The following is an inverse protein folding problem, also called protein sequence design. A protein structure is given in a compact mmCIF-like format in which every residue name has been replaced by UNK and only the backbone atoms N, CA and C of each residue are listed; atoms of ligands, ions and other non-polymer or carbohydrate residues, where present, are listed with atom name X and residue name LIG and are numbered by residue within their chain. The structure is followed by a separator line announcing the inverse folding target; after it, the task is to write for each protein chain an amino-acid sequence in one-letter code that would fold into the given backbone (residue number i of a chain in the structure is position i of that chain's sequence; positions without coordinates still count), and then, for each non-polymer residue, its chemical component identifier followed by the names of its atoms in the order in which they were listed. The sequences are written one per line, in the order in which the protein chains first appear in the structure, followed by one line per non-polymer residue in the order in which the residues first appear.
data_IF_181237828555
#
_entry.id   IF_181237828555
#
_cell.length_a   1.000
_cell.length_b   1.000
_cell.length_c   1.000
_cell.angle_alpha   90.00
_cell.angle_beta   90.00
_cell.angle_gamma   90.00
#
_symmetry.space_group_name_H-M   'P 1'
#
loop_
_entity.id
_entity.type
_entity.pdbx_description
1 polymer ?
#
# COMPACT_ATOMS: atom_id res chain seq x y z
N UNK A 1 9.47 10.78 19.28
CA UNK A 1 9.90 11.32 20.61
C UNK A 1 10.04 9.88 21.21
N UNK A 2 9.28 8.99 21.58
CA UNK A 2 9.56 7.65 22.10
C UNK A 2 10.76 6.87 21.61
N UNK A 3 10.02 6.74 20.29
CA UNK A 3 11.69 6.13 19.45
C UNK A 3 13.04 6.73 20.26
N UNK A 4 13.22 7.75 19.69
CA UNK A 4 14.32 8.65 19.80
C UNK A 4 15.00 8.03 21.27
N UNK A 5 14.09 8.37 22.55
CA UNK A 5 14.31 7.93 23.57
C UNK A 5 14.94 6.83 23.82
N UNK A 6 14.29 5.56 23.65
CA UNK A 6 14.59 4.49 23.44
C UNK A 6 15.78 4.22 22.59
N UNK A 7 16.08 4.50 21.57
CA UNK A 7 17.61 4.44 21.02
C UNK A 7 18.43 5.04 21.51
N UNK A 8 18.32 6.67 22.23
CA UNK A 8 19.45 7.02 23.02
C UNK A 8 19.52 6.04 24.82
N UNK A 9 18.79 5.48 25.32
CA UNK A 9 18.86 4.56 26.11
C UNK A 9 19.46 2.93 25.91
N UNK A 10 19.64 2.66 24.43
CA UNK A 10 20.12 2.02 23.74
C UNK A 10 21.44 2.40 23.68
N UNK A 11 22.11 3.33 23.86
CA UNK A 11 23.22 3.73 23.29
C UNK A 11 23.76 4.38 21.60
N UNK A 12 22.54 4.93 21.12
CA UNK A 12 22.85 5.19 19.59
C UNK A 12 22.69 6.83 20.06
N UNK A 13 23.26 7.57 19.15
CA UNK A 13 23.91 8.82 18.87
C UNK A 13 22.73 9.38 18.07
N UNK A 14 21.26 9.90 18.63
CA UNK A 14 20.24 10.69 18.05
C UNK A 14 19.92 12.43 18.06
N UNK A 15 19.88 12.76 17.22
CA UNK A 15 19.57 14.62 17.00
C UNK A 15 19.33 15.06 18.24
N UNK A 16 19.24 15.48 19.11
CA UNK A 16 18.47 16.60 20.52
C UNK A 16 17.13 17.00 19.23
N UNK A 17 16.16 16.79 20.20
CA UNK A 17 14.93 17.88 20.05
C UNK A 17 14.96 18.61 20.50
N UNK A 18 14.45 20.13 19.72
CA UNK A 18 13.74 21.08 20.38
C UNK A 18 12.55 21.14 20.88
N UNK A 19 12.13 20.64 21.88
CA UNK A 19 10.60 20.05 22.29
C UNK A 19 10.21 21.46 22.48
N UNK A 20 10.18 23.07 22.40
CA UNK A 20 9.60 24.02 22.59
C UNK A 20 9.31 24.09 21.28
N UNK A 21 9.93 23.85 19.98
CA UNK A 21 9.54 24.30 18.73
C UNK A 21 8.67 22.59 18.11
N UNK A 22 8.72 21.77 18.69
CA UNK A 22 8.17 20.48 18.53
C UNK A 22 6.96 20.89 18.85
N UNK A 23 6.74 21.25 20.01
CA UNK A 23 5.20 21.34 20.82
C UNK A 23 4.28 22.87 20.08
N UNK A 24 5.34 23.71 19.83
CA UNK A 24 4.97 24.90 18.92
C UNK A 24 4.00 23.90 17.59
N UNK A 25 4.83 23.68 16.75
CA UNK A 25 4.71 22.63 15.65
C UNK A 25 3.69 22.02 15.92
N UNK A 26 3.64 21.38 16.46
CA UNK A 26 2.34 19.96 16.93
C UNK A 26 1.41 20.81 17.07
N UNK A 27 0.94 22.09 17.96
CA UNK A 27 -0.30 22.99 17.90
C UNK A 27 -0.65 23.59 16.52
N UNK A 28 -0.03 24.58 15.60
CA UNK A 28 -0.38 25.04 14.62
C UNK A 28 -0.54 23.66 13.96
N UNK A 29 0.51 22.79 13.58
CA UNK A 29 -0.56 21.70 12.56
C UNK A 29 -1.93 21.29 13.33
N UNK A 30 -1.99 20.91 14.83
CA UNK A 30 -3.33 20.69 15.20
C UNK A 30 -4.53 21.55 14.78
N UNK A 31 -4.20 22.63 15.09
CA UNK A 31 -5.35 24.00 14.51
C UNK A 31 -5.58 23.91 12.99
N UNK A 32 -4.55 24.03 12.13
CA UNK A 32 -4.50 23.49 10.91
C UNK A 32 -5.35 22.74 10.83
N UNK A 33 -5.47 21.13 11.57
CA UNK A 33 -6.83 20.32 10.74
C UNK A 33 -7.37 20.11 11.55
N UNK A 34 -7.69 21.32 12.27
CA UNK A 34 -9.49 21.62 13.48
C UNK A 34 -9.78 22.59 12.27
N UNK A 35 -9.21 23.48 11.86
CA UNK A 35 -10.07 24.53 11.13
C UNK A 35 -10.04 24.54 9.55
N UNK A 36 -9.44 23.19 9.11
CA UNK A 36 -8.89 23.80 7.46
C UNK A 36 -9.52 21.83 7.26
N UNK A 37 -8.83 21.08 7.54
CA UNK A 37 -9.21 19.84 7.21
C UNK A 37 -10.42 18.88 7.70
N UNK A 38 -11.22 19.63 8.42
CA UNK A 38 -12.29 19.15 8.98
C UNK A 38 -13.29 19.62 7.79
N UNK A 39 -13.19 20.37 7.12
CA UNK A 39 -13.89 20.01 5.56
C UNK A 39 -14.24 19.52 4.42
N UNK A 40 -12.66 18.83 4.65
CA UNK A 40 -12.14 17.57 3.25
C UNK A 40 -12.18 16.01 4.02
N UNK A 41 -12.34 15.93 5.34
CA UNK A 41 -12.08 14.60 5.76
C UNK A 41 -13.32 14.05 6.60
N UNK A 42 -13.79 13.49 6.31
CA UNK A 42 -15.15 12.64 7.13
C UNK A 42 -15.04 12.13 8.42
N UNK A 43 -15.78 12.70 9.05
CA UNK A 43 -15.97 12.93 10.96
C UNK A 43 -15.40 11.42 11.30
N UNK A 44 -16.23 10.21 10.87
CA UNK A 44 -15.77 9.15 11.26
C UNK A 44 -13.89 8.68 10.95
N UNK A 45 -13.09 9.42 9.81
CA UNK A 45 -12.00 8.91 10.19
C UNK A 45 -11.16 9.42 10.66
N UNK A 46 -11.81 10.24 12.39
CA UNK A 46 -10.69 10.81 13.31
C UNK A 46 -10.58 10.14 14.87
N UNK A 47 -11.76 8.88 14.28
CA UNK A 47 -11.90 7.94 15.68
C UNK A 47 -11.24 6.66 14.91
N UNK A 48 -9.73 6.34 15.71
CA UNK A 48 -9.10 4.89 15.60
C UNK A 48 -10.40 4.07 16.51
N UNK A 49 -11.01 3.07 15.99
CA UNK A 49 -11.16 1.67 16.98
C UNK A 49 -10.20 1.26 17.61
N UNK A 50 -10.29 0.42 19.21
CA UNK A 50 -9.90 -0.24 19.80
C UNK A 50 -9.23 -1.31 18.93
N UNK A 51 -10.28 -2.03 18.17
CA UNK A 51 -9.69 -3.24 17.37
C UNK A 51 -8.40 -2.46 16.72
N UNK A 52 -7.84 -1.80 16.08
CA UNK A 52 -7.02 -1.09 14.75
C UNK A 52 -5.53 -0.88 15.75
N UNK A 53 -5.47 -0.80 17.30
CA UNK A 53 -4.74 0.08 18.21
C UNK A 53 -3.86 -1.71 18.38
N UNK A 54 -4.46 -2.83 18.75
CA UNK A 54 -3.84 -3.53 18.92
C UNK A 54 -3.60 -5.26 17.89
N UNK A 55 -3.97 -4.68 16.50
CA UNK A 55 -3.72 -5.68 15.49
C UNK A 55 -2.04 -5.86 14.92
N UNK A 56 -1.10 -4.74 15.58
CA UNK A 56 0.38 -4.56 15.38
C UNK A 56 0.86 -4.77 13.53
N UNK A 57 -0.26 -3.93 13.05
CA UNK A 57 0.24 -4.02 11.68
C UNK A 57 0.17 -2.38 11.25
N UNK A 58 1.10 -2.24 10.10
CA UNK A 58 1.53 -0.69 9.98
C UNK A 58 0.41 0.57 9.68
N UNK A 59 0.82 1.49 10.11
CA UNK A 59 -0.63 2.47 10.10
C UNK A 59 -1.09 2.61 8.72
N UNK A 60 0.23 2.55 7.51
CA UNK A 60 -0.23 2.58 5.98
C UNK A 60 -0.83 1.73 5.76
N UNK A 61 -0.76 0.57 6.06
CA UNK A 61 -1.71 -0.72 5.81
C UNK A 61 -2.79 -0.48 6.54
N UNK A 62 -3.30 -0.31 7.37
CA UNK A 62 -4.16 -0.13 8.09
C UNK A 62 -5.35 0.83 7.66
N UNK A 63 -4.89 2.44 7.32
CA UNK A 63 -5.42 3.69 6.42
C UNK A 63 -5.83 2.70 5.32
N UNK A 64 -4.99 2.18 4.28
CA UNK A 64 -5.90 1.74 2.98
C UNK A 64 -6.80 0.62 3.11
N UNK A 65 -6.38 -0.15 3.90
CA UNK A 65 -7.61 -1.19 4.62
C UNK A 65 -8.49 -0.88 4.89
N UNK A 66 -8.83 0.47 5.79
CA UNK A 66 -9.75 0.62 5.74
C UNK A 66 -10.57 1.69 4.92
N UNK A 67 -9.87 2.62 4.12
CA UNK A 67 -10.19 2.86 2.87
C UNK A 67 -11.16 1.95 2.06
N UNK A 68 -10.92 0.71 2.02
CA UNK A 68 -11.47 -0.40 1.10
C UNK A 68 -12.67 -1.19 1.65
N UNK A 69 -12.45 -1.05 3.07
CA UNK A 69 -13.59 -1.88 3.85
C UNK A 69 -15.06 -1.40 3.75
N UNK A 70 -15.27 -0.33 3.04
CA UNK A 70 -16.58 0.64 3.11
C UNK A 70 -17.00 -0.21 1.89
N UNK A 71 -16.19 -0.47 1.06
CA UNK A 71 -16.89 -1.02 -0.58
C UNK A 71 -16.90 -2.36 -0.13
N UNK A 72 -15.83 -3.04 -0.09
CA UNK A 72 -15.60 -4.16 0.42
C UNK A 72 -16.92 -4.69 1.45
N UNK A 73 -17.34 -4.46 2.47
CA UNK A 73 -18.19 -4.66 3.12
C UNK A 73 -19.95 -4.58 2.76
N UNK A 74 -19.72 -3.87 1.76
CA UNK A 74 -21.33 -3.61 1.06
C UNK A 74 -21.18 -4.39 -0.35
N UNK A 75 -20.29 -5.29 -1.01
CA UNK A 75 -20.18 -6.04 -1.43
C UNK A 75 -20.29 -7.58 -0.87
N UNK A 76 -20.10 -7.71 0.43
CA UNK A 76 -19.73 -8.75 1.05
C UNK A 76 -21.42 -9.15 1.22
N UNK A 77 -22.40 -8.27 1.99
CA UNK A 77 -23.35 -8.04 2.27
C UNK A 77 -24.74 -8.33 1.50
N UNK A 78 -24.23 -8.10 0.42
CA UNK A 78 -24.89 -8.20 -1.26
C UNK A 78 -25.03 -9.62 -1.19
N UNK A 79 -23.68 -10.41 -1.20
CA UNK A 79 -23.54 -11.69 -1.41
C UNK A 79 -24.14 -12.77 -0.53
N UNK A 80 -24.03 -12.16 0.93
CA UNK A 80 -24.71 -12.82 2.23
C UNK A 80 -26.15 -12.92 1.93
N UNK A 81 -26.32 -11.47 1.34
CA UNK A 81 -28.22 -11.32 1.09
C UNK A 81 -28.64 -12.30 -0.13
N UNK A 82 -28.02 -12.50 -1.01
CA UNK A 82 -28.13 -13.50 -2.13
C UNK A 82 -28.26 -14.95 -1.89
N UNK A 83 -27.47 -15.16 -0.73
CA UNK A 83 -27.43 -16.56 -0.22
C UNK A 83 -28.74 -16.75 0.63
N UNK A 84 -29.38 -15.95 0.78
CA UNK A 84 -29.98 -15.95 2.07
C UNK A 84 -29.66 -15.80 3.86
N UNK A 85 -28.37 -15.40 4.01
CA UNK A 85 -27.77 -15.09 5.41
C UNK A 85 -28.06 -14.05 5.45
N UNK A 86 -27.59 -13.42 7.08
CA UNK A 86 -27.66 -12.19 7.91
C UNK A 86 -26.76 -11.63 7.59
N UNK A 87 -26.57 -10.36 7.10
CA UNK A 87 -25.61 -8.98 6.96
C UNK A 87 -24.39 -9.31 8.07
N UNK A 88 -23.20 -9.61 7.88
CA UNK A 88 -22.08 -9.05 8.06
C UNK A 88 -22.22 -7.58 9.42
N UNK A 89 -21.51 -7.22 10.18
CA UNK A 89 -20.98 -5.99 11.02
C UNK A 89 -19.65 -6.04 10.17
N UNK A 90 -19.29 -4.99 10.34
CA UNK A 90 -18.11 -3.83 9.88
C UNK A 90 -17.04 -4.53 10.39
N UNK A 91 -17.30 -4.58 11.88
CA UNK A 91 -16.47 -5.32 12.81
C UNK A 91 -15.72 -6.75 12.84
N UNK A 92 -17.05 -7.65 12.10
CA UNK A 92 -16.87 -8.46 12.48
C UNK A 92 -15.91 -8.92 10.81
N UNK A 93 -15.94 -8.27 9.41
CA UNK A 93 -15.02 -8.08 8.41
C UNK A 93 -14.08 -7.67 9.16
N UNK A 94 -13.85 -7.17 9.59
CA UNK A 94 -12.20 -6.44 10.62
C UNK A 94 -11.52 -7.34 10.92
N UNK A 95 -11.98 -8.38 11.71
CA UNK A 95 -11.62 -9.40 12.10
C UNK A 95 -11.39 -10.35 11.84
N UNK A 96 -12.06 -11.00 10.80
CA UNK A 96 -11.61 -11.48 9.88
C UNK A 96 -10.87 -11.67 8.73
N UNK A 97 -10.12 -10.04 8.31
CA UNK A 97 -9.64 -10.29 7.56
C UNK A 97 -8.02 -9.34 8.42
N UNK A 98 -7.92 -9.60 9.63
CA UNK A 98 -6.97 -9.60 10.38
C UNK A 98 -6.37 -10.64 10.73
N UNK A 99 -7.25 -11.85 11.02
CA UNK A 99 -6.84 -13.31 10.84
C UNK A 99 -6.43 -14.22 9.78
N UNK A 100 -7.54 -13.37 8.35
CA UNK A 100 -7.08 -13.71 6.94
C UNK A 100 -5.22 -13.37 6.80
N UNK A 101 -5.12 -11.70 6.97
CA UNK A 101 -3.56 -11.32 7.26
C UNK A 101 -2.18 -12.46 7.64
N UNK A 102 -3.03 -12.47 9.15
CA UNK A 102 -1.95 -13.35 10.06
C UNK A 102 -1.64 -14.99 9.45
N UNK A 103 -2.94 -15.23 8.47
CA UNK A 103 -2.62 -16.48 7.40
C UNK A 103 -1.81 -16.22 6.29
N UNK A 104 -2.19 -15.20 5.62
CA UNK A 104 -1.32 -15.07 4.40
C UNK A 104 -0.07 -14.92 4.17
N UNK A 105 -0.02 -13.70 5.28
CA UNK A 105 1.48 -13.47 5.70
C UNK A 105 2.83 -14.32 5.57
N UNK A 106 3.00 -15.32 6.30
CA UNK A 106 3.47 -16.21 6.14
C UNK A 106 3.94 -16.94 5.44
N UNK A 107 2.56 -17.40 5.13
CA UNK A 107 2.79 -17.74 3.31
C UNK A 107 3.09 -17.82 2.21
N UNK A 108 3.29 -16.57 2.64
CA UNK A 108 3.77 -15.73 1.42
C UNK A 108 5.55 -15.25 1.43
N UNK A 109 6.14 -16.15 2.16
CA UNK A 109 7.48 -15.57 3.06
C UNK A 109 8.10 -14.50 3.69
N UNK A 110 6.85 -13.84 4.67
CA UNK A 110 6.98 -12.70 4.94
C UNK A 110 7.49 -11.42 4.73
N UNK A 111 6.96 -11.05 3.54
CA UNK A 111 7.17 -10.19 2.65
C UNK A 111 7.41 -8.49 3.62
N UNK A 112 8.01 -7.97 3.34
CA UNK A 112 7.98 -6.25 4.43
C UNK A 112 7.05 -6.16 4.16
N UNK A 113 6.19 -6.22 5.58
CA UNK A 113 4.68 -4.54 5.82
C UNK A 113 5.06 -3.46 4.97
N UNK A 114 5.69 -3.29 3.94
CA UNK A 114 6.31 -1.81 3.56
C UNK A 114 5.63 -1.59 2.25
N UNK A 115 4.89 -0.44 1.77
CA UNK A 115 4.75 0.13 0.05
C UNK A 115 5.76 -0.29 -0.64
N UNK A 116 5.70 -1.52 -1.47
CA UNK A 116 3.90 -2.09 -1.81
C UNK A 116 3.57 -3.30 -1.52
N UNK A 117 4.45 -4.01 -0.70
CA UNK A 117 4.67 -5.57 -0.35
C UNK A 117 3.43 -5.17 1.07
N UNK A 118 3.12 -4.46 1.40
CA UNK A 118 2.13 -4.66 2.35
C UNK A 118 0.42 -4.23 1.84
N UNK A 119 0.70 -3.91 0.58
CA UNK A 119 -0.30 -3.67 -0.23
C UNK A 119 -1.02 -5.02 -1.09
N UNK A 120 0.01 -6.18 -1.52
CA UNK A 120 0.16 -7.31 -1.85
C UNK A 120 -0.83 -8.43 -0.80
N UNK A 121 -0.20 -8.16 0.17
CA UNK A 121 -0.59 -9.17 1.39
C UNK A 121 -1.88 -8.26 1.68
N UNK A 122 -2.33 -7.35 2.04
CA UNK A 122 -3.43 -7.07 2.07
C UNK A 122 -4.82 -7.58 0.98
N UNK A 123 -4.19 -7.05 -0.25
CA UNK A 123 -5.33 -6.98 -1.34
C UNK A 123 -5.29 -8.63 -1.42
N UNK A 124 -4.25 -9.80 -1.00
CA UNK A 124 -5.02 -11.10 -0.92
C UNK A 124 -5.07 -11.36 0.03
N UNK A 125 -5.53 -11.37 0.95
CA UNK A 125 -5.98 -11.50 2.47
C UNK A 125 -7.58 -10.99 2.14
N UNK A 126 -7.59 -9.53 1.40
CA UNK A 126 -9.06 -9.32 0.86
C UNK A 126 -9.90 -10.00 0.03
N UNK A 127 -9.15 -10.68 -0.97
CA UNK A 127 -10.08 -11.64 -2.36
C UNK A 127 -9.91 -12.55 -1.82
N UNK A 128 -8.88 -13.56 -0.68
CA UNK A 128 -9.83 -14.76 -0.10
C UNK A 128 -10.60 -14.48 1.22
N UNK A 129 -10.96 -13.39 1.85
CA UNK A 129 -12.06 -13.31 2.65
C UNK A 129 -13.56 -13.49 1.72
N UNK A 130 -13.49 -12.62 1.02
CA UNK A 130 -14.29 -12.38 -0.40
C UNK A 130 -14.87 -14.02 -0.69
N UNK A 131 -13.64 -14.83 -1.29
CA UNK A 131 -13.86 -15.93 -1.47
C UNK A 131 -14.17 -16.80 -0.66
N UNK A 132 -14.14 -16.92 0.62
CA UNK A 132 -14.68 -17.92 1.32
C UNK A 132 -15.79 -17.17 1.71
N UNK A 133 -16.30 -16.38 1.49
CA UNK A 133 -17.99 -16.06 1.79
C UNK A 133 -18.56 -16.01 0.86
N UNK A 134 -18.23 -16.44 -0.48
CA UNK A 134 -18.97 -17.08 -1.82
C UNK A 134 -18.48 -18.68 -0.87
N UNK A 135 -18.05 -18.82 -0.17
CA UNK A 135 -17.74 -20.27 -0.37
C UNK A 135 -16.73 -21.03 -1.36
N UNK A 136 -15.74 -20.21 -1.81
CA UNK A 136 -14.82 -20.82 -2.57
C UNK A 136 -13.47 -20.57 -1.99
N UNK A 137 -12.53 -21.71 -2.52
CA UNK A 137 -11.06 -21.81 -2.19
C UNK A 137 -10.28 -20.47 -1.97
N UNK A 138 -9.37 -20.20 -0.69
CA UNK A 138 -8.70 -18.95 -1.36
C UNK A 138 -7.45 -19.47 -1.91
N UNK A 139 -6.30 -17.86 -2.48
CA UNK A 139 -5.41 -18.46 -3.30
C UNK A 139 -6.36 -18.22 -5.37
N UNK A 140 -7.60 -18.32 -4.93
CA UNK A 140 -8.04 -18.18 -6.48
C UNK A 140 -7.92 -16.99 -7.07
N UNK A 141 -8.02 -15.96 -6.26
CA UNK A 141 -7.82 -14.11 -7.03
C UNK A 141 -6.23 -13.91 -6.08
N UNK A 142 -4.97 -13.92 -7.09
CA UNK A 142 -3.73 -13.23 -6.75
C UNK A 142 -3.35 -12.34 -8.02
N UNK A 143 -2.98 -10.81 -7.89
CA UNK A 143 -2.26 -10.12 -8.94
C UNK A 143 -1.55 -10.43 -9.49
N UNK A 144 -1.37 -9.99 -9.87
CA UNK A 144 0.64 -10.01 -11.25
C UNK A 144 1.17 -9.13 -10.32
N UNK A 145 1.15 -8.28 -9.84
CA UNK A 145 2.25 -7.63 -9.00
C UNK A 145 2.49 -8.49 -7.56
N UNK A 146 1.56 -8.91 -7.15
CA UNK A 146 1.58 -10.08 -5.92
C UNK A 146 2.07 -11.32 -6.82
N UNK A 147 2.48 -11.99 -7.76
CA UNK A 147 2.88 -12.66 -8.40
C UNK A 147 4.27 -12.53 -8.77
N UNK A 148 4.47 -11.57 -9.42
CA UNK A 148 5.78 -10.66 -9.29
C UNK A 148 6.73 -10.89 -7.89
N UNK A 149 6.05 -10.48 -6.85
CA UNK A 149 6.72 -10.81 -5.73
C UNK A 149 6.74 -12.29 -5.29
N UNK A 150 5.88 -12.91 -5.24
CA UNK A 150 6.12 -14.42 -5.16
C UNK A 150 7.05 -14.83 -5.91
N UNK A 151 7.27 -14.94 -7.57
CA UNK A 151 8.11 -15.06 -8.54
C UNK A 151 9.60 -15.28 -8.29
N UNK A 152 9.65 -13.59 -6.91
CA UNK A 152 11.41 -13.56 -7.08
C UNK A 152 11.85 -12.20 -7.83
N UNK A 153 10.67 -11.91 -8.57
CA UNK A 153 11.49 -10.74 -9.06
C UNK A 153 11.11 -9.28 -9.12
N UNK A 154 10.77 -8.83 -7.31
CA UNK A 154 11.30 -8.25 -6.84
C UNK A 154 12.04 -8.47 -5.68
N UNK A 155 13.12 -9.46 -5.91
CA UNK A 155 13.86 -9.64 -4.92
C UNK A 155 13.52 -10.74 -4.20
N UNK A 156 14.49 -11.08 -3.39
CA UNK A 156 14.04 -12.19 -2.33
C UNK A 156 13.38 -11.98 -1.13
N UNK A 157 12.60 -13.12 -0.96
CA UNK A 157 11.73 -12.81 0.04
C UNK A 157 12.51 -13.44 1.32
N UNK A 158 12.14 -12.49 2.72
CA UNK A 158 12.90 -13.02 4.15
C UNK A 158 12.40 -14.31 4.54
N UNK A 159 11.37 -14.85 3.97
CA UNK A 159 11.17 -16.16 4.55
C UNK A 159 10.38 -17.33 3.18
N UNK A 160 10.55 -18.99 3.46
CA UNK A 160 9.96 -19.30 2.41
C UNK A 160 9.01 -19.15 2.38
N UNK A 161 8.25 -19.89 1.30
CA UNK A 161 7.06 -19.42 0.49
C UNK A 161 6.23 -21.02 0.81
N UNK A 162 5.01 -20.60 1.74
CA UNK A 162 4.19 -22.23 1.65
C UNK A 162 4.51 -23.03 0.67
N UNK A 163 4.37 -24.67 1.04
CA UNK A 163 4.16 -25.69 -0.49
C UNK A 163 3.26 -25.19 -1.23
N UNK A 164 1.66 -24.81 -0.79
CA UNK A 164 0.91 -24.32 -1.33
C UNK A 164 0.40 -23.62 -2.27
N UNK A 165 1.58 -22.32 -2.25
CA UNK A 165 1.82 -21.86 -2.81
C UNK A 165 2.88 -21.45 -3.78
N UNK A 166 3.89 -22.39 -3.64
CA UNK A 166 4.73 -22.95 -4.74
C UNK A 166 4.03 -23.97 -5.65
N UNK A 167 3.10 -24.65 -5.28
CA UNK A 167 2.32 -25.74 -5.82
C UNK A 167 1.42 -25.26 -6.83
N UNK A 168 0.87 -24.12 -6.31
CA UNK A 168 -0.14 -23.16 -7.40
C UNK A 168 0.88 -22.53 -8.51
N UNK A 169 1.76 -22.15 -8.15
CA UNK A 169 2.53 -21.20 -9.35
C UNK A 169 2.92 -22.34 -10.28
N UNK A 170 3.55 -23.69 -9.71
CA UNK A 170 3.76 -24.43 -11.00
C UNK A 170 2.53 -24.94 -11.88
N UNK A 171 1.19 -25.15 -11.04
CA UNK A 171 -0.30 -25.83 -11.68
C UNK A 171 -0.16 -24.16 -12.71
N UNK A 172 0.15 -23.51 -12.14
CA UNK A 172 -0.43 -22.08 -14.04
C UNK A 172 1.08 -21.81 -14.34
N UNK A 173 2.28 -22.72 -14.34
CA UNK A 173 3.27 -22.72 -14.95
C UNK A 173 4.07 -21.72 -15.04
N UNK A 174 3.78 -20.85 -14.38
CA UNK A 174 4.54 -19.58 -13.38
C UNK A 174 5.99 -20.24 -13.35
N UNK A 175 7.35 -19.68 -13.56
CA UNK A 175 8.82 -19.94 -13.27
C UNK A 175 8.93 -18.46 -12.34
N UNK A 176 9.81 -19.97 -11.18
CA UNK A 176 10.88 -18.56 -10.20
C UNK A 176 11.93 -17.92 -10.38
N UNK A 177 12.38 -17.14 -10.45
CA UNK A 177 13.66 -16.17 -10.63
C UNK A 177 14.36 -16.27 -9.47
N UNK A 178 15.92 -16.17 -9.53
CA UNK A 178 16.99 -15.47 -8.23
C UNK A 178 17.31 -14.38 -9.18
N UNK A 179 17.16 -13.86 -10.36
CA UNK A 179 17.78 -12.57 -10.83
C UNK A 179 17.88 -11.80 -9.83
N UNK A 180 19.06 -10.25 -10.27
CA UNK A 180 18.91 -9.32 -9.12
C UNK A 180 18.01 -8.65 -9.96
N UNK A 181 17.08 -8.17 -9.43
CA UNK A 181 15.69 -7.09 -9.71
C UNK A 181 16.27 -6.33 -10.22
N UNK A 182 17.50 -5.48 -9.91
CA UNK A 182 18.02 -4.28 -10.58
C UNK A 182 18.36 -4.07 -12.31
N UNK A 183 18.68 -5.67 -12.61
CA UNK A 183 19.44 -5.80 -13.63
C UNK A 183 18.47 -5.99 -14.51
N UNK A 184 17.37 -5.84 -13.82
CA UNK A 184 15.93 -5.51 -14.80
C UNK A 184 15.18 -4.70 -15.22
N UNK A 185 15.76 -3.69 -14.79
CA UNK A 185 15.58 -1.89 -14.37
C UNK A 185 17.00 -1.43 -14.68
N UNK A 186 16.89 -1.05 -16.22
CA UNK A 186 18.29 -0.02 -16.59
C UNK A 186 17.95 1.44 -16.19
N UNK A 187 19.34 2.07 -16.07
CA UNK A 187 19.26 3.79 -15.61
C UNK A 187 17.86 4.04 -16.83
N UNK A 188 17.05 4.81 -16.11
CA UNK A 188 15.60 5.45 -17.21
C UNK A 188 16.56 7.24 -17.55
N UNK A 189 16.70 7.15 -16.37
CA UNK A 189 17.06 8.79 -16.79
C UNK A 189 17.73 9.36 -18.34
N UNK A 190 18.37 8.62 -18.82
CA UNK A 190 18.94 9.12 -19.85
C UNK A 190 18.17 8.61 -21.09
N UNK A 191 16.95 7.65 -20.99
CA UNK A 191 15.70 7.58 -21.88
C UNK A 191 14.66 8.70 -21.41
N UNK A 192 14.21 9.80 -20.50
CA UNK A 192 13.84 10.56 -20.28
C UNK A 192 14.39 12.03 -20.86
N UNK A 193 15.77 11.74 -20.12
CA UNK A 193 16.47 12.95 -21.13
C UNK A 193 16.01 13.12 -22.76
N UNK A 194 16.40 12.28 -23.42
CA UNK A 194 15.65 11.82 -24.54
C UNK A 194 14.91 12.23 -25.02
N UNK A 195 13.76 12.07 -24.23
CA UNK A 195 11.70 11.94 -24.45
C UNK A 195 11.82 13.91 -24.13
N UNK A 196 12.20 14.01 -23.17
CA UNK A 196 12.08 15.45 -23.05
C UNK A 196 12.70 16.52 -23.84
N UNK A 197 14.12 16.12 -24.51
CA UNK A 197 14.68 17.17 -25.71
C UNK A 197 13.48 16.54 -26.99
N UNK A 198 13.29 15.44 -27.40
CA UNK A 198 12.22 15.24 -28.20
C UNK A 198 11.25 15.75 -28.72
N UNK A 199 10.63 16.28 -27.42
CA UNK A 199 9.58 16.67 -26.96
C UNK A 199 9.85 18.69 -26.73
N UNK A 200 10.73 19.24 -26.34
CA UNK A 200 11.23 20.47 -26.69
C UNK A 200 11.02 20.57 -25.13
N UNK A 201 11.26 19.75 -23.69
CA UNK A 201 10.61 20.35 -22.16
C UNK A 201 11.64 20.37 -21.55
N UNK A 202 11.86 21.72 -20.70
CA UNK A 202 12.80 21.76 -20.25
C UNK A 202 13.02 21.06 -19.02
N UNK A 203 14.07 21.20 -18.31
CA UNK A 203 14.91 19.87 -17.40
C UNK A 203 14.19 20.55 -15.98
N UNK A 204 14.26 21.87 -15.88
CA UNK A 204 13.98 22.29 -15.00
C UNK A 204 15.84 23.22 -14.18
N UNK A 205 15.23 23.53 -13.30
CA UNK A 205 16.80 24.27 -12.17
C UNK A 205 17.89 23.28 -11.98
N UNK A 206 17.37 22.65 -11.57
CA UNK A 206 18.03 21.09 -10.98
C UNK A 206 17.54 19.74 -11.68
N UNK A 207 17.04 19.65 -12.72
CA UNK A 207 16.60 18.47 -13.46
C UNK A 207 15.34 18.44 -12.98
N UNK A 208 14.67 19.03 -11.91
CA UNK A 208 13.28 18.74 -11.43
C UNK A 208 12.19 18.37 -12.16
N UNK A 209 12.01 18.59 -13.15
CA UNK A 209 11.24 18.30 -14.63
C UNK A 209 11.16 16.86 -14.77
N UNK A 210 12.53 16.74 -15.04
CA UNK A 210 13.22 15.34 -15.13
C UNK A 210 12.94 14.49 -14.35
N UNK A 211 13.19 14.70 -13.16
CA UNK A 211 12.53 14.15 -11.73
C UNK A 211 11.36 13.52 -11.98
N UNK A 212 10.05 14.80 -12.09
CA UNK A 212 9.04 14.42 -12.27
C UNK A 212 8.70 13.68 -13.17
N UNK A 213 9.10 13.50 -14.54
CA UNK A 213 8.94 12.88 -15.62
C UNK A 213 8.90 11.45 -15.25
N UNK A 214 10.31 10.82 -14.64
CA UNK A 214 10.99 9.77 -13.86
C UNK A 214 10.18 8.78 -13.26
N UNK A 215 9.52 9.87 -12.30
CA UNK A 215 8.55 9.75 -11.17
C UNK A 215 6.92 8.98 -11.15
N UNK A 216 6.40 9.76 -12.22
CA UNK A 216 5.12 10.53 -12.94
C UNK A 216 4.82 10.54 -14.28
N UNK A 217 5.61 9.34 -15.08
CA UNK A 217 5.88 9.56 -16.11
C UNK A 217 4.11 10.51 -16.92
N UNK A 218 3.35 8.94 -16.54
CA UNK A 218 1.88 8.97 -17.20
C UNK A 218 1.56 10.46 -16.63
N UNK A 219 1.43 11.11 -15.82
CA UNK A 219 0.88 12.33 -14.91
C UNK A 219 1.56 13.16 -15.83
N UNK A 220 2.98 13.31 -15.70
CA UNK A 220 3.70 14.33 -16.44
C UNK A 220 3.47 14.82 -17.87
N UNK A 221 3.04 13.70 -17.97
CA UNK A 221 2.87 14.18 -19.91
C UNK A 221 1.02 14.25 -20.44
N UNK A 222 0.48 13.61 -19.14
CA UNK A 222 -1.30 14.32 -19.65
C UNK A 222 -1.12 15.54 -18.72
N UNK A 223 0.01 16.35 -17.57
CA UNK A 223 0.03 17.85 -17.62
C UNK A 223 0.67 18.64 -18.99
N UNK A 224 1.68 17.76 -19.27
CA UNK A 224 2.65 18.43 -20.75
C UNK A 224 1.39 18.54 -21.87
N UNK A 225 0.78 17.69 -22.07
CA UNK A 225 -0.03 17.61 -23.57
C UNK A 225 -1.63 18.25 -22.98
N UNK A 226 -1.57 19.13 -21.91
CA UNK A 226 -2.50 19.72 -21.76
C UNK A 226 -3.99 18.92 -21.39
N UNK A 227 -4.28 17.39 -21.47
CA UNK A 227 -5.01 16.25 -21.10
C UNK A 227 -5.28 16.66 -19.88
N UNK A 228 -4.24 16.60 -18.70
CA UNK A 228 -4.94 17.01 -17.21
C UNK A 228 -5.75 18.17 -17.07
N UNK A 229 -5.51 19.12 -17.68
CA UNK A 229 -6.48 20.52 -17.69
C UNK A 229 -7.80 20.38 -18.27
N UNK A 230 -7.86 19.33 -19.14
CA UNK A 230 -9.09 19.14 -19.74
C UNK A 230 -10.25 18.21 -18.79
N UNK A 231 -9.50 18.05 -18.20
CA UNK A 231 -10.03 16.22 -17.30
C UNK A 231 -10.52 17.18 -16.02
N UNK A 232 -9.94 18.52 -15.52
CA UNK A 232 -10.20 18.90 -14.17
C UNK A 232 -11.48 19.82 -14.88
N UNK A 233 -11.71 20.54 -15.95
CA UNK A 233 -12.48 21.58 -16.28
C UNK A 233 -13.61 20.69 -16.71
N UNK A 234 -13.44 19.27 -16.77
CA UNK A 234 -14.94 18.57 -16.87
C UNK A 234 -15.62 18.35 -15.68
#
# INVERSE_FOLDING_TARGET
ISVQAMLKDAGFQVPEINMNAYMKARSLTQEFIDDFLGYFMDPTNKHMSSLLLGCGLPGGMMGSMMADLKGVHSGINLILKGQGKEPMLLDDLVVMLFEEVEYVWPRLGYPPLVTPFSQYVKNVALMNVMQRVKGEDRWTMIDNNTWDMILGKSGKLPGALAPEIIELAKSKGLQFTDEDPQSNYPDALDTYRKEMDENGWEYGEDDEELFELAMHDRQYRDYKSGVAKERFLK
#
